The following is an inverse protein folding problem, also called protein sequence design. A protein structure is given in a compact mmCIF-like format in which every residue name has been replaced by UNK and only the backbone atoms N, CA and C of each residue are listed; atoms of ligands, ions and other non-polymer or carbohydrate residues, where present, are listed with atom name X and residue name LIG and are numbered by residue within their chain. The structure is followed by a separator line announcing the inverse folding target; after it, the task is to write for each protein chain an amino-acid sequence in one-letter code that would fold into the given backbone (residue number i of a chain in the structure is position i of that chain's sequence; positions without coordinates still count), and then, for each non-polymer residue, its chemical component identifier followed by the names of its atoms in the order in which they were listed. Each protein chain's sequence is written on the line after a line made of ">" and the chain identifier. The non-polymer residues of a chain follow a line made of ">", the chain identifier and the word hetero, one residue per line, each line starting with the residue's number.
data_IF_348837848782
#
_entry.id   IF_348837848782
#
_cell.length_a   1.000
_cell.length_b   1.000
_cell.length_c   1.000
_cell.angle_alpha   90.00
_cell.angle_beta   90.00
_cell.angle_gamma   90.00
#
_symmetry.space_group_name_H-M   'P 1'
#
loop_
_entity.id
_entity.type
_entity.pdbx_description
1 polymer ?
#
# COMPACT_ATOMS: atom_id res chain seq x y z
N UNK A 1 -17.77 10.38 7.73
CA UNK A 1 -17.69 9.89 6.26
C UNK A 1 -16.74 9.13 5.84
N UNK A 2 -15.21 10.25 6.20
CA UNK A 2 -13.82 9.44 5.97
C UNK A 2 -13.62 7.95 6.37
N UNK A 3 -13.93 8.11 7.86
CA UNK A 3 -13.88 6.64 8.81
C UNK A 3 -13.92 5.33 7.95
N UNK A 4 -15.13 5.13 7.43
CA UNK A 4 -15.68 3.86 6.78
C UNK A 4 -14.68 4.03 5.33
N UNK A 5 -15.01 4.88 4.49
CA UNK A 5 -14.18 5.03 3.79
C UNK A 5 -12.76 4.41 3.82
N UNK A 6 -12.31 4.83 4.74
CA UNK A 6 -10.64 4.80 4.80
C UNK A 6 -10.39 3.63 5.52
N UNK A 7 -11.61 2.62 6.13
CA UNK A 7 -11.52 1.58 6.88
C UNK A 7 -11.63 0.69 5.79
N UNK A 8 -12.40 0.68 4.63
CA UNK A 8 -12.63 -0.46 3.31
C UNK A 8 -11.33 -0.41 2.91
N UNK A 9 -10.77 0.95 2.48
CA UNK A 9 -9.39 1.25 1.29
C UNK A 9 -8.59 0.74 1.93
N UNK A 10 -8.41 0.93 3.24
CA UNK A 10 -7.04 0.10 3.72
C UNK A 10 -6.83 -1.60 3.76
N UNK A 11 -7.86 -1.29 4.08
CA UNK A 11 -8.33 -3.04 4.57
C UNK A 11 -8.16 -3.45 3.18
N UNK A 12 -8.62 -3.52 1.60
CA UNK A 12 -8.42 -3.83 0.20
C UNK A 12 -6.47 -3.50 -0.20
N UNK A 13 -6.15 -2.86 0.30
CA UNK A 13 -5.09 -2.19 -0.02
C UNK A 13 -3.92 -3.43 0.73
N UNK A 14 -4.49 -3.73 2.14
CA UNK A 14 -3.57 -4.17 2.89
C UNK A 14 -3.79 -6.09 2.13
N UNK A 15 -5.22 -6.55 2.14
CA UNK A 15 -5.20 -7.94 1.35
C UNK A 15 -4.76 -8.01 0.02
N UNK A 16 -4.43 -6.79 -1.07
CA UNK A 16 -3.84 -6.74 -2.47
C UNK A 16 -2.72 -7.11 -1.85
N UNK A 17 -1.58 -6.39 -0.85
CA UNK A 17 -0.43 -6.35 -0.61
C UNK A 17 0.30 -7.52 -0.41
N UNK A 18 -0.92 -8.57 0.59
CA UNK A 18 -0.83 -9.84 1.09
C UNK A 18 -0.69 -11.10 0.14
N UNK A 19 -1.72 -10.82 -1.03
CA UNK A 19 -1.82 -11.99 -1.50
C UNK A 19 -1.24 -11.55 -2.70
N UNK A 20 -0.31 -10.41 -3.11
CA UNK A 20 0.57 -10.44 -4.16
C UNK A 20 1.68 -11.03 -3.79
N UNK A 21 2.42 -10.38 -2.28
CA UNK A 21 3.88 -11.05 -1.36
C UNK A 21 3.84 -12.66 -1.81
N UNK A 22 2.47 -12.94 -1.74
CA UNK A 22 2.45 -15.02 -1.52
C UNK A 22 2.88 -15.39 -3.27
N UNK A 23 2.08 -14.63 -4.02
CA UNK A 23 2.02 -14.80 -5.66
C UNK A 23 3.24 -14.76 -6.27
N UNK A 24 4.11 -13.62 -6.00
CA UNK A 24 5.02 -12.94 -7.00
C UNK A 24 6.29 -13.95 -6.63
N UNK A 25 6.41 -14.49 -5.03
CA UNK A 25 7.76 -15.17 -4.84
C UNK A 25 7.70 -16.45 -4.48
N UNK A 26 7.22 -17.65 -4.69
CA UNK A 26 7.47 -18.60 -3.99
C UNK A 26 8.66 -19.31 -4.57
N UNK A 27 9.48 -19.69 -2.99
CA UNK A 27 9.71 -19.54 -1.59
C UNK A 27 9.81 -18.67 -0.28
N UNK A 28 9.90 -17.22 -1.05
CA UNK A 28 10.57 -15.74 0.04
C UNK A 28 9.57 -15.32 0.18
N UNK A 29 9.21 -15.63 1.61
CA UNK A 29 8.05 -14.50 1.79
C UNK A 29 8.51 -13.12 1.80
N UNK A 30 7.76 -11.85 0.73
CA UNK A 30 7.98 -10.85 0.61
C UNK A 30 7.10 -10.05 1.67
N UNK A 31 7.59 -9.37 2.37
CA UNK A 31 7.19 -8.78 3.70
C UNK A 31 5.93 -7.70 2.68
N UNK A 32 4.76 -7.98 2.95
CA UNK A 32 3.02 -7.28 3.13
C UNK A 32 3.41 -5.27 2.77
N UNK A 33 4.66 -5.01 4.00
CA UNK A 33 5.10 -3.46 4.19
C UNK A 33 5.96 -3.21 3.22
N UNK A 34 6.95 -3.98 2.22
CA UNK A 34 7.84 -3.62 1.10
C UNK A 34 6.51 -3.42 -0.12
N UNK A 35 5.83 -4.34 -0.33
CA UNK A 35 4.47 -3.97 -1.24
C UNK A 35 3.42 -3.23 -0.89
N UNK A 36 3.53 -2.32 0.12
CA UNK A 36 2.45 -1.24 0.40
C UNK A 36 3.29 -0.18 0.15
N UNK A 37 5.13 -0.17 0.69
CA UNK A 37 5.43 1.17 0.84
C UNK A 37 5.84 0.95 -0.79
N UNK A 38 5.96 0.62 -2.00
CA UNK A 38 6.06 0.77 -3.68
C UNK A 38 4.64 1.72 -4.04
N UNK A 39 3.42 1.75 -3.31
CA UNK A 39 2.76 2.43 -3.39
C UNK A 39 2.60 3.58 -2.77
N UNK A 40 2.78 3.71 -1.50
CA UNK A 40 3.02 4.40 -0.65
C UNK A 40 4.10 5.24 -0.66
N UNK A 41 4.95 4.76 -1.27
CA UNK A 41 6.25 5.90 -1.32
C UNK A 41 5.98 6.93 -2.38
N UNK A 42 5.92 6.80 -3.56
CA UNK A 42 5.37 7.64 -4.95
C UNK A 42 4.12 8.64 -4.46
N UNK A 43 2.75 7.92 -3.53
CA UNK A 43 1.75 9.24 -3.21
C UNK A 43 2.31 9.86 -2.18
N UNK A 44 3.38 9.33 -1.00
CA UNK A 44 3.78 10.19 -0.17
C UNK A 44 4.61 11.57 -1.06
N UNK A 45 5.54 10.80 -1.93
CA UNK A 45 6.26 12.15 -2.67
C UNK A 45 5.32 12.88 -3.70
N UNK A 46 4.58 12.86 -4.50
CA UNK A 46 3.06 13.16 -5.03
C UNK A 46 3.00 14.33 -3.99
N UNK A 47 2.24 13.93 -2.99
CA UNK A 47 1.59 14.75 -1.35
C UNK A 47 2.63 15.95 -1.49
N UNK A 48 3.39 15.51 -0.97
CA UNK A 48 4.85 16.42 -0.28
C UNK A 48 5.25 17.30 -1.88
N UNK A 49 5.11 17.06 -3.18
CA UNK A 49 5.19 17.93 -4.06
C UNK A 49 4.65 18.48 -3.98
N UNK A 50 2.94 18.57 -4.18
CA UNK A 50 1.74 19.00 -3.90
C UNK A 50 1.83 20.15 -3.22
N UNK A 51 2.08 19.66 -1.74
CA UNK A 51 2.16 20.73 -0.51
C UNK A 51 3.18 21.96 -0.33
N UNK A 52 4.02 21.44 -0.97
CA UNK A 52 5.49 22.12 -1.30
C UNK A 52 5.28 23.64 -1.92
N UNK A 53 4.28 24.00 -2.22
CA UNK A 53 3.61 25.31 -2.79
C UNK A 53 2.97 26.58 -1.67
#
# INVERSE_FOLDING_TARGET
>A
YLLPASMVLGALLLVLADTLGRTLIAPSEIPAGILTAVIGAPYFLWLLARFKG
#
